data_IF_202432696400
#
_entry.id   IF_202432696400
#
_cell.length_a   1.000
_cell.length_b   1.000
_cell.length_c   1.000
_cell.angle_alpha   90.00
_cell.angle_beta   90.00
_cell.angle_gamma   90.00
#
_symmetry.space_group_name_H-M   'P 1'
#
loop_
_entity.id
_entity.type
_entity.pdbx_description
1 polymer ?
#
# COMPACT_ATOMS: atom_id res chain seq x y z
N UNK A 1 -4.07 26.31 34.87
CA UNK A 1 -3.14 25.26 34.64
C UNK A 1 -3.42 24.18 34.30
N UNK A 2 -2.81 23.51 32.88
CA UNK A 2 -3.10 22.70 32.23
C UNK A 2 -2.76 21.18 32.31
N UNK A 3 -3.47 20.47 32.84
CA UNK A 3 -3.11 19.36 33.34
C UNK A 3 -2.62 18.19 32.44
N UNK A 4 -3.00 18.68 30.93
CA UNK A 4 -2.26 17.65 29.82
C UNK A 4 -0.77 18.03 29.81
N UNK A 5 0.07 19.42 30.40
CA UNK A 5 1.19 19.46 30.15
C UNK A 5 1.95 18.74 31.61
N UNK A 6 1.30 18.50 32.51
CA UNK A 6 1.65 17.12 33.72
C UNK A 6 2.16 15.90 33.06
N UNK A 7 0.57 15.40 32.88
CA UNK A 7 1.05 14.18 32.07
C UNK A 7 2.01 13.81 30.96
N UNK A 8 2.23 14.87 29.65
CA UNK A 8 2.90 14.32 29.28
C UNK A 8 4.83 14.43 29.46
N UNK A 9 5.16 15.11 30.58
CA UNK A 9 6.24 14.77 30.90
C UNK A 9 6.80 14.59 31.91
N UNK A 10 5.79 13.43 32.65
CA UNK A 10 6.01 12.77 33.60
C UNK A 10 5.45 11.17 33.66
N UNK A 11 4.64 11.02 32.51
CA UNK A 11 4.45 9.77 32.09
C UNK A 11 4.26 9.65 30.46
N UNK A 12 4.23 10.59 29.79
CA UNK A 12 4.24 10.18 28.39
C UNK A 12 5.52 10.07 27.97
N UNK A 13 6.15 11.07 28.19
CA UNK A 13 8.10 11.15 28.13
C UNK A 13 8.93 9.97 28.24
N UNK A 14 9.07 9.17 29.56
CA UNK A 14 9.49 8.13 30.43
C UNK A 14 9.21 7.25 29.31
N UNK A 15 7.95 6.93 29.69
CA UNK A 15 6.98 5.85 29.02
C UNK A 15 7.94 5.47 26.70
N UNK A 16 7.54 6.63 26.36
CA UNK A 16 8.05 7.34 25.25
C UNK A 16 9.60 6.27 25.05
N UNK A 17 10.62 7.11 25.88
CA UNK A 17 12.15 6.74 26.05
C UNK A 17 12.19 5.47 26.40
N UNK A 18 11.33 4.76 27.12
CA UNK A 18 11.48 3.00 27.43
C UNK A 18 11.30 2.43 25.80
N UNK A 19 10.23 3.06 25.24
CA UNK A 19 9.15 2.15 24.30
C UNK A 19 10.39 2.26 22.71
N UNK A 20 10.73 3.05 22.62
CA UNK A 20 12.23 3.74 22.22
C UNK A 20 13.24 2.50 22.05
N UNK A 21 13.52 2.16 22.88
CA UNK A 21 15.06 1.67 23.14
C UNK A 21 14.18 -0.10 22.93
N UNK A 22 13.35 -0.85 23.35
CA UNK A 22 12.73 -1.97 22.86
C UNK A 22 11.97 -2.15 21.77
N UNK A 23 11.76 -1.38 20.46
CA UNK A 23 11.45 -1.19 19.67
C UNK A 23 12.96 -1.69 18.38
N UNK A 24 12.77 -2.79 18.07
CA UNK A 24 13.50 -2.94 16.92
C UNK A 24 13.94 -2.14 15.75
N UNK A 25 15.11 -2.35 15.26
CA UNK A 25 15.14 -1.47 14.28
C UNK A 25 14.36 -1.81 13.03
N UNK A 26 13.27 -1.20 12.86
CA UNK A 26 12.19 -1.36 11.51
C UNK A 26 13.34 -1.89 10.57
N UNK A 27 13.45 -3.23 9.90
CA UNK A 27 13.63 -3.94 8.53
C UNK A 27 13.61 -2.92 7.59
N UNK A 28 14.23 -2.56 6.18
CA UNK A 28 13.98 -1.88 5.36
C UNK A 28 12.77 -2.16 4.61
N UNK A 29 12.79 -3.62 4.37
CA UNK A 29 11.43 -4.49 4.06
C UNK A 29 10.04 -3.90 4.70
N UNK A 30 10.19 -3.92 6.19
CA UNK A 30 8.89 -3.73 7.25
C UNK A 30 8.56 -2.18 6.86
N UNK A 31 10.08 -1.15 6.68
CA UNK A 31 9.36 0.21 6.25
C UNK A 31 9.09 0.68 5.45
N UNK A 32 9.07 -0.04 4.22
CA UNK A 32 8.12 -0.01 3.01
C UNK A 32 6.91 -0.14 3.02
N UNK A 33 6.57 -1.50 3.77
CA UNK A 33 5.11 -2.01 4.12
C UNK A 33 4.65 -1.28 4.74
N UNK A 34 5.40 -0.33 5.67
CA UNK A 34 4.70 0.41 6.80
C UNK A 34 4.49 1.35 5.67
N UNK A 35 5.11 2.62 5.34
CA UNK A 35 5.17 3.86 4.16
C UNK A 35 4.24 3.32 3.02
N UNK A 36 3.53 2.88 2.72
CA UNK A 36 3.17 2.05 1.92
C UNK A 36 1.42 2.03 2.56
N UNK A 37 1.46 1.66 3.51
CA UNK A 37 0.02 2.24 4.51
C UNK A 37 -0.02 3.23 5.78
N UNK A 38 1.08 4.66 4.27
CA UNK A 38 0.62 5.94 5.61
C UNK A 38 -0.73 6.25 5.36
N UNK A 39 -1.15 7.07 6.82
CA UNK A 39 -2.42 7.60 6.66
C UNK A 39 -2.74 9.22 6.18
N UNK A 40 -2.99 9.15 4.87
CA UNK A 40 -2.71 10.31 4.07
C UNK A 40 -3.96 11.27 4.74
N UNK A 41 -5.00 11.20 3.91
CA UNK A 41 -6.33 11.89 3.81
C UNK A 41 -7.42 11.42 4.68
N UNK A 42 -7.09 10.44 5.25
CA UNK A 42 -7.89 9.60 6.66
C UNK A 42 -7.69 9.93 7.81
N UNK A 43 -6.05 10.71 7.98
CA UNK A 43 -5.83 11.10 9.55
C UNK A 43 -6.18 12.61 9.60
N UNK A 44 -6.13 13.21 8.60
CA UNK A 44 -6.83 14.64 8.39
C UNK A 44 -8.20 14.63 8.38
N UNK A 45 -9.13 13.64 7.90
CA UNK A 45 -10.20 13.74 8.07
C UNK A 45 -10.69 12.97 9.54
N UNK A 46 -9.86 12.16 10.25
CA UNK A 46 -10.29 11.58 11.35
C UNK A 46 -9.75 12.29 12.92
N UNK A 47 -9.29 13.49 12.63
CA UNK A 47 -8.47 14.52 13.36
C UNK A 47 -9.25 14.97 14.21
N UNK A 48 -10.41 15.02 13.83
CA UNK A 48 -11.48 16.11 14.28
C UNK A 48 -11.89 17.62 14.12
N UNK A 49 -10.89 18.08 13.07
CA UNK A 49 -10.54 19.47 12.73
C UNK A 49 -9.88 19.45 11.34
N UNK A 50 -10.50 19.03 10.34
CA UNK A 50 -9.64 18.54 9.21
C UNK A 50 -9.15 19.73 8.55
N UNK A 51 -8.49 20.11 7.80
CA UNK A 51 -7.62 20.80 6.91
C UNK A 51 -8.24 20.57 5.82
N UNK A 52 -9.36 21.33 5.45
CA UNK A 52 -9.59 20.79 3.58
C UNK A 52 -9.07 21.51 2.69
N UNK A 53 -8.34 22.40 2.77
CA UNK A 53 -7.45 23.27 1.65
C UNK A 53 -6.24 22.47 1.51
N UNK A 54 -5.98 21.24 2.31
CA UNK A 54 -5.06 20.55 2.18
C UNK A 54 -5.39 18.90 1.57
N UNK A 55 -6.90 18.71 1.70
CA UNK A 55 -7.05 17.43 1.32
C UNK A 55 -7.52 17.88 0.12
N UNK A 56 -8.28 19.02 -0.65
CA UNK A 56 -8.18 19.61 -1.76
C UNK A 56 -7.10 19.81 -2.53
N UNK A 57 -6.08 19.70 -1.96
CA UNK A 57 -4.77 20.60 -2.54
C UNK A 57 -3.68 18.83 -2.56
N UNK A 58 -4.65 17.54 -2.83
CA UNK A 58 -3.61 16.21 -2.72
C UNK A 58 -3.74 16.13 -4.71
N UNK A 59 -2.40 15.38 -5.01
CA UNK A 59 -2.45 16.39 -6.72
C UNK A 59 -3.02 14.51 -6.73
N UNK A 60 -4.14 14.74 -7.97
CA UNK A 60 -4.75 13.51 -8.66
C UNK A 60 -3.62 11.98 -8.78
N UNK A 61 -3.99 10.95 -8.72
CA UNK A 61 -2.79 10.24 -9.05
C UNK A 61 -2.84 9.92 -10.02
N UNK A 62 -1.22 9.83 -10.89
CA UNK A 62 -1.64 9.65 -12.59
C UNK A 62 -0.29 8.28 -12.60
N UNK A 63 -1.01 7.33 -13.60
CA UNK A 63 -0.30 6.55 -14.32
C UNK A 63 1.00 6.72 -14.31
N UNK A 64 2.04 6.61 -14.16
CA UNK A 64 3.41 6.52 -15.29
C UNK A 64 2.70 6.00 -16.48
N UNK A 65 4.15 6.55 -18.02
CA UNK A 65 3.39 5.58 -18.96
C UNK A 65 3.54 3.61 -19.28
N UNK A 66 4.43 3.33 -18.03
CA UNK A 66 4.95 2.08 -18.26
C UNK A 66 3.61 1.30 -17.47
N UNK A 67 3.20 2.21 -16.30
CA UNK A 67 2.00 1.45 -15.49
C UNK A 67 0.49 1.64 -16.64
N UNK A 68 0.21 2.63 -17.33
CA UNK A 68 -0.20 2.83 -17.97
C UNK A 68 -0.64 1.71 -19.51
N UNK A 69 0.63 1.19 -19.75
CA UNK A 69 0.82 0.49 -21.27
C UNK A 69 0.66 -0.70 -20.21
N UNK A 70 0.81 -1.27 -19.00
CA UNK A 70 0.70 -2.58 -18.29
C UNK A 70 -0.77 -2.67 -17.97
N UNK A 71 -1.67 -1.88 -17.92
CA UNK A 71 -2.95 -1.64 -17.60
C UNK A 71 -3.52 -1.93 -18.79
N UNK A 72 -3.44 -1.23 -20.03
CA UNK A 72 -3.84 -1.56 -21.36
C UNK A 72 -3.40 -2.52 -22.06
N UNK A 73 -2.82 -3.34 -21.94
CA UNK A 73 -2.12 -4.45 -22.52
C UNK A 73 -1.66 -5.67 -21.70
N UNK A 74 -1.71 -6.08 -20.64
CA UNK A 74 -1.02 -6.85 -19.77
C UNK A 74 -2.38 -7.43 -18.87
N UNK A 75 -3.02 -6.48 -18.50
CA UNK A 75 -4.53 -6.34 -17.61
C UNK A 75 -5.35 -6.79 -18.68
N UNK A 76 -5.60 -6.27 -19.86
CA UNK A 76 -6.60 -6.57 -20.83
C UNK A 76 -6.23 -8.40 -20.99
N UNK A 77 -4.95 -8.69 -21.08
CA UNK A 77 -5.03 -9.95 -22.09
C UNK A 77 -5.44 -10.89 -20.43
N UNK A 78 -4.88 -10.61 -19.26
CA UNK A 78 -5.68 -11.21 -18.19
C UNK A 78 -7.32 -11.31 -18.38
N UNK A 79 -7.76 -10.27 -18.61
CA UNK A 79 -9.37 -10.56 -18.50
C UNK A 79 -9.92 -11.24 -19.31
N UNK A 80 -9.36 -11.00 -20.79
CA UNK A 80 -9.42 -12.27 -22.14
C UNK A 80 -9.28 -13.59 -21.67
N UNK A 81 -8.19 -14.01 -20.48
CA UNK A 81 -7.92 -15.36 -20.26
C UNK A 81 -9.19 -15.56 -18.87
N UNK A 82 -9.69 -14.63 -18.54
CA UNK A 82 -10.73 -15.42 -17.26
C UNK A 82 -12.36 -15.71 -17.80
N UNK A 83 -12.59 -16.66 -17.94
CA UNK A 83 -14.50 -16.76 -17.74
C UNK A 83 -14.50 -16.60 -16.27
N UNK A 84 -15.33 -15.57 -15.60
CA UNK A 84 -15.31 -15.76 -14.28
C UNK A 84 -16.64 -16.94 -13.95
N UNK A 85 -17.57 -17.27 -14.58
CA UNK A 85 -18.70 -18.16 -14.14
C UNK A 85 -17.85 -19.58 -14.07
N UNK A 86 -17.09 -19.99 -15.06
CA UNK A 86 -16.55 -21.23 -14.87
C UNK A 86 -15.73 -21.26 -14.10
N UNK A 87 -15.06 -20.27 -13.09
CA UNK A 87 -13.78 -20.50 -12.55
C UNK A 87 -14.46 -20.41 -11.06
N UNK A 88 -15.52 -19.39 -10.91
CA UNK A 88 -16.29 -19.53 -9.82
C UNK A 88 -17.66 -20.68 -9.49
N UNK A 89 -18.00 -21.26 -10.75
CA UNK A 89 -19.12 -21.94 -10.34
C UNK A 89 -18.36 -23.54 -10.54
N UNK A 90 -17.58 -23.58 -10.97
CA UNK A 90 -16.92 -24.81 -11.26
C UNK A 90 -15.53 -25.20 -11.03
N UNK A 91 -14.59 -24.41 -11.43
CA UNK A 91 -13.01 -24.94 -11.20
C UNK A 91 -13.15 -24.78 -9.78
N UNK A 92 -13.31 -23.36 -9.41
CA UNK A 92 -13.11 -22.88 -7.67
C UNK A 92 -11.73 -22.62 -7.67
N UNK A 93 -10.81 -22.33 -8.46
CA UNK A 93 -9.51 -22.35 -8.63
C UNK A 93 -9.41 -21.29 -10.07
N UNK A 94 -8.12 -20.44 -10.51
CA UNK A 94 -7.53 -19.87 -11.80
C UNK A 94 -7.24 -20.99 -12.82
N UNK A 95 -7.47 -21.28 -13.83
CA UNK A 95 -6.74 -22.22 -14.86
C UNK A 95 -5.39 -21.83 -15.01
N UNK A 96 -4.50 -22.96 -14.88
CA UNK A 96 -3.22 -23.34 -14.98
C UNK A 96 -2.28 -22.53 -15.77
N UNK A 97 -3.44 -21.99 -17.30
CA UNK A 97 -2.54 -20.70 -17.59
C UNK A 97 -2.60 -19.21 -17.22
N UNK A 98 -3.81 -19.19 -16.53
CA UNK A 98 -3.64 -18.01 -16.34
C UNK A 98 -2.40 -18.25 -14.72
N UNK A 99 -2.79 -18.80 -14.06
CA UNK A 99 -1.51 -18.75 -13.03
C UNK A 99 -0.17 -19.03 -13.60
N UNK A 100 0.22 -19.18 -14.78
CA UNK A 100 1.56 -19.15 -15.46
C UNK A 100 1.53 -17.46 -15.56
N UNK A 101 0.74 -16.95 -16.50
CA UNK A 101 0.55 -15.49 -16.60
C UNK A 101 0.71 -14.82 -16.06
N UNK A 102 0.58 -14.59 -14.71
CA UNK A 102 0.19 -14.08 -13.42
C UNK A 102 1.64 -14.14 -12.82
N UNK A 103 2.05 -15.12 -12.80
CA UNK A 103 3.37 -15.44 -12.12
C UNK A 103 4.66 -14.63 -13.35
N UNK A 104 4.34 -15.00 -14.51
CA UNK A 104 5.56 -14.75 -15.88
C UNK A 104 5.52 -12.88 -15.58
N UNK A 105 4.23 -12.12 -16.07
CA UNK A 105 4.05 -11.15 -16.15
C UNK A 105 3.80 -10.58 -14.46
N UNK A 106 4.31 -11.04 -13.60
CA UNK A 106 5.08 -10.29 -12.32
C UNK A 106 3.60 -9.49 -11.47
N UNK A 107 2.38 -9.88 -11.67
CA UNK A 107 1.43 -9.66 -11.23
C UNK A 107 1.47 -9.82 -9.39
N UNK A 108 2.05 -10.30 -9.51
CA UNK A 108 2.18 -10.78 -7.32
C UNK A 108 2.97 -9.51 -6.95
N UNK A 109 4.22 -9.19 -7.55
CA UNK A 109 5.20 -8.01 -7.30
C UNK A 109 5.47 -6.60 -7.97
N UNK A 110 3.81 -5.85 -8.07
CA UNK A 110 3.89 -4.76 -8.93
C UNK A 110 4.51 -3.51 -7.95
N UNK A 111 4.43 -3.60 -6.49
CA UNK A 111 5.39 -2.45 -5.97
C UNK A 111 6.61 -3.09 -5.16
N UNK A 112 7.16 -4.28 -5.64
CA UNK A 112 8.57 -4.36 -5.40
C UNK A 112 9.74 -3.44 -6.46
N UNK A 113 10.30 -2.97 -5.74
CA UNK A 113 11.38 -2.94 -6.94
C UNK A 113 12.33 -3.29 -7.68
N UNK A 114 12.59 -3.29 -9.18
CA UNK A 114 12.98 -3.97 -10.19
C UNK A 114 14.00 -4.74 -10.16
N UNK A 115 14.92 -4.07 -9.25
CA UNK A 115 16.55 -4.80 -8.72
C UNK A 115 16.07 -6.27 -7.77
N UNK A 116 15.04 -6.22 -7.16
CA UNK A 116 14.39 -7.71 -6.60
C UNK A 116 13.41 -8.47 -7.35
N UNK A 117 13.35 -7.93 -8.94
CA UNK A 117 12.63 -8.97 -9.62
C UNK A 117 11.24 -8.27 -9.75
N UNK A 118 10.90 -7.15 -9.04
CA UNK A 118 8.97 -6.61 -9.46
C UNK A 118 9.65 -5.49 -10.09
N UNK A 119 7.93 -4.84 -10.23
CA UNK A 119 8.30 -3.83 -11.22
C UNK A 119 7.92 -2.56 -10.92
N UNK A 120 7.85 -2.22 -9.98
CA UNK A 120 7.98 -0.80 -8.82
C UNK A 120 6.75 0.43 -9.21
N UNK A 121 5.85 -0.21 -9.22
CA UNK A 121 4.82 0.32 -9.65
C UNK A 121 4.13 0.96 -8.15
N UNK A 122 4.06 2.50 -8.22
CA UNK A 122 3.83 3.02 -7.25
C UNK A 122 2.43 3.20 -7.54
N UNK A 123 1.07 2.67 -7.19
CA UNK A 123 -0.09 2.81 -7.87
C UNK A 123 -0.82 4.09 -6.78
#
# INVERSE_FOLDING_TARGET
MDMTSYRKKWVSNPAFKLFKKVLPPLSSTEKEAMEAGSVWWEGELFSGNPDWSKLHGYDKPQLTEEEQSFVDDQVETLLEMLDDFEIVKHQRDLPKEVWDYLKQERFFSLIISKEFGGRDFLL
#
